data_IF_707076473058
#
_entry.id   IF_707076473058
#
_cell.length_a   1.000
_cell.length_b   1.000
_cell.length_c   1.000
_cell.angle_alpha   90.00
_cell.angle_beta   90.00
_cell.angle_gamma   90.00
#
_symmetry.space_group_name_H-M   'P 1'
#
loop_
_entity.id
_entity.type
_entity.pdbx_description
1 polymer ?
#
# COMPACT_ATOMS: atom_id res chain seq x y z
N UNK A 1 -2.68 10.91 -4.05
CA UNK A 1 -3.19 11.53 -3.04
C UNK A 1 -4.02 11.35 -2.33
N UNK A 2 -3.79 10.64 -0.84
CA UNK A 2 -5.14 9.74 -0.22
C UNK A 2 -6.40 10.95 -0.23
N UNK A 3 -7.10 11.07 -0.39
CA UNK A 3 -8.48 11.37 0.40
C UNK A 3 -9.03 10.89 0.78
N UNK A 4 -9.25 11.84 2.12
CA UNK A 4 -9.77 11.04 3.44
C UNK A 4 -11.26 12.03 3.46
N UNK A 5 -12.50 11.11 2.71
CA UNK A 5 -13.67 11.45 3.57
C UNK A 5 -13.78 12.82 4.59
N UNK A 6 -14.24 13.67 4.63
CA UNK A 6 -14.83 14.60 5.84
C UNK A 6 -16.03 14.22 6.41
N UNK A 7 -15.99 13.48 7.85
CA UNK A 7 -17.28 12.71 8.12
C UNK A 7 -18.14 13.76 8.09
N UNK A 8 -18.24 15.30 8.56
CA UNK A 8 -19.60 15.83 8.84
C UNK A 8 -19.96 16.43 7.05
N UNK A 9 -19.42 16.30 5.96
CA UNK A 9 -19.63 16.68 4.70
C UNK A 9 -20.30 15.45 4.11
N UNK A 10 -19.93 14.09 4.62
CA UNK A 10 -20.82 13.22 4.33
C UNK A 10 -22.60 13.02 4.83
N UNK A 11 -22.21 13.24 6.25
CA UNK A 11 -23.49 12.98 7.21
C UNK A 11 -24.00 14.33 6.82
N UNK A 12 -23.56 15.58 6.45
CA UNK A 12 -24.84 16.63 5.58
C UNK A 12 -25.39 16.39 4.80
N UNK A 13 -24.75 15.75 3.60
CA UNK A 13 -24.94 15.58 2.61
C UNK A 13 -26.11 14.32 2.96
N UNK A 14 -26.08 13.07 3.27
CA UNK A 14 -27.15 11.97 3.51
C UNK A 14 -28.33 12.71 4.25
N UNK A 15 -28.08 13.61 5.19
CA UNK A 15 -29.19 14.49 5.92
C UNK A 15 -30.34 15.02 4.68
N UNK A 16 -29.44 15.74 4.11
CA UNK A 16 -30.54 16.37 3.32
C UNK A 16 -30.88 15.50 1.92
N UNK A 17 -30.43 14.63 1.12
CA UNK A 17 -30.84 13.71 0.55
C UNK A 17 -32.32 12.74 1.56
N UNK A 18 -32.13 12.67 2.56
CA UNK A 18 -33.20 12.30 3.62
C UNK A 18 -34.25 13.53 3.47
N UNK A 19 -33.88 14.39 3.61
CA UNK A 19 -34.89 15.74 4.06
C UNK A 19 -35.49 15.86 2.73
N UNK A 20 -34.91 16.04 1.43
CA UNK A 20 -35.32 16.49 -0.19
C UNK A 20 -36.58 14.51 -0.06
N UNK A 21 -36.14 13.84 -0.04
CA UNK A 21 -36.60 12.50 -0.48
C UNK A 21 -38.18 12.65 0.66
N UNK A 22 -37.65 12.91 1.96
CA UNK A 22 -39.45 13.12 2.52
C UNK A 22 -40.16 14.03 2.40
N UNK A 23 -39.63 15.30 1.69
CA UNK A 23 -40.41 16.32 1.21
C UNK A 23 -41.25 16.33 -0.26
N UNK A 24 -40.50 15.53 -0.93
CA UNK A 24 -41.07 14.83 -2.23
C UNK A 24 -42.29 14.15 -2.20
N UNK A 25 -41.60 13.10 -1.36
CA UNK A 25 -43.23 11.56 -0.78
C UNK A 25 -44.48 13.02 -0.26
N UNK A 26 -43.98 13.70 0.84
CA UNK A 26 -45.32 14.69 1.12
C UNK A 26 -45.53 15.36 0.09
N UNK A 27 -44.77 16.03 -0.23
CA UNK A 27 -45.69 16.78 -2.14
C UNK A 27 -46.43 15.72 -2.81
N UNK A 28 -45.67 15.10 -3.16
CA UNK A 28 -46.99 14.00 -4.22
C UNK A 28 -47.84 13.42 -3.37
N UNK A 29 -47.89 13.36 -2.07
CA UNK A 29 -49.35 12.40 -1.57
C UNK A 29 -50.37 13.39 -1.26
N UNK A 30 -49.56 15.03 -1.17
CA UNK A 30 -50.76 16.05 -1.30
C UNK A 30 -50.89 16.62 -2.64
N UNK A 31 -50.22 16.36 -3.67
CA UNK A 31 -50.92 16.61 -4.99
C UNK A 31 -51.50 15.73 -5.56
N UNK A 32 -51.88 14.60 -5.61
CA UNK A 32 -52.83 13.85 -5.65
C UNK A 32 -54.29 13.96 -4.59
N UNK A 33 -54.14 14.87 -3.97
CA UNK A 33 -55.72 15.32 -2.92
C UNK A 33 -55.85 16.15 -3.69
N UNK A 34 -54.82 16.74 -4.50
CA UNK A 34 -55.53 18.51 -5.07
C UNK A 34 -56.08 18.08 -6.18
N UNK A 35 -55.67 17.30 -6.82
CA UNK A 35 -56.20 16.58 -8.24
C UNK A 35 -57.54 16.07 -8.51
N UNK A 36 -57.96 15.54 -7.35
CA UNK A 36 -59.35 15.25 -7.01
C UNK A 36 -60.79 16.32 -6.59
N UNK A 37 -59.80 17.92 -6.51
CA UNK A 37 -60.66 18.54 -6.02
C UNK A 37 -60.90 19.92 -6.30
N UNK A 38 -60.43 20.01 -7.90
CA UNK A 38 -60.15 21.38 -8.00
C UNK A 38 -58.97 22.34 -7.70
N UNK A 39 -58.55 22.99 -8.99
CA UNK A 39 -57.16 23.66 -9.00
C UNK A 39 -57.38 25.38 -7.80
N UNK A 40 -57.70 24.99 -6.78
CA UNK A 40 -57.14 26.58 -5.99
C UNK A 40 -56.07 26.62 -5.26
N UNK A 41 -55.93 28.20 -5.80
CA UNK A 41 -54.24 28.35 -5.01
C UNK A 41 -53.77 28.15 -3.60
N UNK A 42 -54.51 28.41 -2.93
CA UNK A 42 -54.67 27.91 -1.46
C UNK A 42 -54.19 26.45 -1.23
N UNK A 43 -54.64 25.83 -1.87
CA UNK A 43 -53.92 24.20 -2.14
C UNK A 43 -52.73 23.88 -2.94
N UNK A 44 -51.99 24.94 -3.40
CA UNK A 44 -50.86 24.42 -4.39
C UNK A 44 -49.68 25.44 -3.29
N UNK A 45 -50.42 26.22 -2.47
CA UNK A 45 -48.95 27.15 -2.00
C UNK A 45 -48.36 26.68 -1.11
N UNK A 46 -49.04 25.09 -0.02
CA UNK A 46 -48.46 24.04 0.48
C UNK A 46 -47.36 23.19 -0.23
N UNK A 47 -47.72 22.77 -1.67
CA UNK A 47 -46.89 22.14 -2.04
C UNK A 47 -45.74 22.66 -2.39
N UNK A 48 -45.89 24.27 -2.89
CA UNK A 48 -44.66 25.12 -3.56
C UNK A 48 -43.77 25.45 -2.08
N UNK A 49 -44.40 25.62 -1.26
CA UNK A 49 -43.65 25.42 0.29
C UNK A 49 -42.82 24.59 1.26
N UNK A 50 -43.21 23.51 0.48
CA UNK A 50 -42.61 22.29 0.81
C UNK A 50 -41.42 22.03 0.03
N UNK A 51 -41.42 22.30 -1.47
CA UNK A 51 -40.99 21.84 -2.61
C UNK A 51 -39.47 22.61 -2.62
N UNK A 52 -39.60 23.78 -2.93
CA UNK A 52 -38.74 25.09 -3.11
C UNK A 52 -37.65 24.96 -1.99
N UNK A 53 -37.31 25.35 -0.81
CA UNK A 53 -36.44 24.97 0.35
C UNK A 53 -35.40 24.31 0.05
N UNK A 54 -35.84 23.00 -0.23
CA UNK A 54 -34.71 21.85 -0.86
C UNK A 54 -34.26 22.13 -2.15
N UNK A 55 -34.99 22.31 -3.06
CA UNK A 55 -34.67 22.39 -4.21
C UNK A 55 -33.58 23.89 -4.42
N UNK A 56 -33.53 24.90 -3.93
CA UNK A 56 -32.75 25.94 -3.68
C UNK A 56 -31.49 25.28 -3.16
N UNK A 57 -31.71 24.62 -1.67
CA UNK A 57 -30.64 23.99 -1.01
C UNK A 57 -29.78 22.85 -2.34
N UNK A 58 -30.45 22.42 -2.71
CA UNK A 58 -29.73 21.63 -3.80
C UNK A 58 -28.89 22.37 -5.22
N UNK A 59 -29.71 23.42 -5.58
CA UNK A 59 -28.72 24.27 -6.19
C UNK A 59 -27.79 25.13 -5.93
N UNK A 60 -27.75 25.31 -4.50
CA UNK A 60 -26.78 26.34 -3.87
C UNK A 60 -25.70 24.99 -3.65
N UNK A 61 -25.87 23.91 -3.24
CA UNK A 61 -25.09 22.77 -3.38
C UNK A 61 -24.59 22.55 -4.64
N UNK A 62 -24.86 22.77 -5.69
CA UNK A 62 -24.22 22.56 -6.97
C UNK A 62 -23.20 23.74 -7.38
N UNK A 63 -23.44 25.16 -7.18
CA UNK A 63 -23.27 25.91 -7.38
C UNK A 63 -21.82 26.20 -6.03
N UNK A 64 -21.69 25.93 -5.01
CA UNK A 64 -20.97 25.46 -3.72
C UNK A 64 -20.56 24.15 -3.53
N UNK A 65 -19.67 23.37 -4.76
CA UNK A 65 -19.29 21.97 -4.52
C UNK A 65 -18.48 21.72 -2.82
N UNK A 66 -19.12 21.45 -2.28
CA UNK A 66 -18.41 21.56 -0.84
C UNK A 66 -17.60 20.52 -1.67
N UNK A 67 -16.01 19.95 -1.04
CA UNK A 67 -15.32 18.96 -1.29
C UNK A 67 -15.51 17.91 -0.27
N UNK A 68 -16.12 16.69 -0.97
CA UNK A 68 -16.45 15.78 -0.09
C UNK A 68 -14.94 15.42 0.37
N UNK A 69 -14.19 15.07 -0.01
CA UNK A 69 -12.81 14.92 0.09
C UNK A 69 -11.57 15.64 -0.02
N UNK A 70 -11.16 16.16 1.56
CA UNK A 70 -9.98 16.95 1.74
C UNK A 70 -8.68 16.56 1.45
N UNK A 71 -7.63 17.05 0.81
CA UNK A 71 -5.99 16.38 1.05
C UNK A 71 -5.90 16.53 2.43
N UNK A 72 -5.55 15.82 3.26
CA UNK A 72 -4.85 16.03 4.54
C UNK A 72 -3.74 15.87 4.44
N UNK A 73 -2.83 16.32 4.80
CA UNK A 73 -1.55 16.31 5.29
C UNK A 73 -1.18 14.91 5.66
N UNK A 74 -0.88 13.89 4.92
CA UNK A 74 -0.25 13.17 5.86
C UNK A 74 0.50 12.71 6.66
N UNK A 75 0.56 12.50 7.91
CA UNK A 75 1.03 12.39 8.96
C UNK A 75 1.23 11.23 9.37
N UNK A 76 2.99 10.77 9.42
CA UNK A 76 3.18 9.57 10.17
C UNK A 76 4.13 9.52 11.42
N UNK A 77 3.61 8.23 12.01
CA UNK A 77 4.18 7.98 12.78
C UNK A 77 5.28 7.05 12.72
N UNK A 78 6.72 7.64 12.92
CA UNK A 78 7.72 6.53 12.84
C UNK A 78 8.13 6.14 14.85
N UNK A 79 8.30 4.96 14.43
CA UNK A 79 9.03 3.97 15.81
C UNK A 79 10.51 3.39 15.18
N UNK A 80 11.08 3.62 15.85
CA UNK A 80 12.37 2.89 15.68
C UNK A 80 12.82 1.38 16.20
N UNK A 81 13.10 0.15 15.90
CA UNK A 81 12.99 -0.90 16.13
C UNK A 81 14.73 -1.30 15.70
N UNK A 82 15.46 -1.46 16.92
CA UNK A 82 16.97 -1.85 16.49
C UNK A 82 17.74 -0.99 14.78
N UNK A 83 17.51 -1.90 14.57
CA UNK A 83 18.62 -0.75 13.12
C UNK A 83 17.37 -1.02 11.88
N UNK A 84 16.18 -1.35 12.25
CA UNK A 84 14.97 -0.84 11.33
C UNK A 84 14.27 0.34 11.82
N UNK A 85 13.69 1.04 11.24
CA UNK A 85 12.91 2.43 10.95
C UNK A 85 11.42 1.98 10.35
N UNK A 86 9.97 2.05 10.93
CA UNK A 86 9.12 2.12 10.35
C UNK A 86 8.07 3.21 10.75
N UNK A 87 7.93 3.48 9.56
CA UNK A 87 6.63 5.18 9.50
C UNK A 87 5.48 4.66 9.05
N UNK A 88 4.38 4.64 9.55
CA UNK A 88 3.09 4.28 9.36
C UNK A 88 2.00 4.90 9.58
N UNK A 89 1.37 4.97 8.77
CA UNK A 89 0.01 5.95 9.28
C UNK A 89 -0.67 5.82 10.58
N UNK A 90 -0.99 7.28 11.12
CA UNK A 90 -1.54 6.72 12.86
C UNK A 90 -2.67 5.68 13.01
N UNK A 91 -3.35 5.69 11.55
CA UNK A 91 -4.48 4.06 11.84
C UNK A 91 -3.62 2.94 11.97
N UNK A 92 -2.23 3.38 11.48
CA UNK A 92 -1.44 1.24 11.34
C UNK A 92 -0.45 1.66 11.90
N UNK A 93 -0.58 2.35 13.32
CA UNK A 93 0.71 2.25 14.09
C UNK A 93 0.62 0.92 15.00
N UNK A 94 -0.45 0.04 15.06
CA UNK A 94 -0.68 -1.14 15.48
C UNK A 94 0.21 -2.46 14.77
N UNK A 95 0.57 -2.10 13.55
CA UNK A 95 0.99 -2.82 12.24
C UNK A 95 2.50 -2.73 12.16
N UNK A 96 3.31 -1.75 13.36
CA UNK A 96 4.78 -1.29 12.68
C UNK A 96 5.09 -2.32 13.44
N UNK A 97 5.10 -3.21 14.81
CA UNK A 97 5.96 -4.29 14.64
C UNK A 97 5.94 -5.66 13.86
N UNK A 98 4.55 -5.55 13.20
CA UNK A 98 4.06 -6.99 12.13
C UNK A 98 5.28 -6.51 10.56
N UNK A 99 5.81 -5.30 10.89
CA UNK A 99 6.62 -5.25 9.84
C UNK A 99 8.41 -4.98 10.17
N UNK A 100 7.89 -4.37 11.36
CA UNK A 100 9.73 -4.35 12.12
C UNK A 100 10.37 -5.65 12.29
N UNK A 101 9.63 -6.81 12.55
CA UNK A 101 9.63 -8.16 13.13
C UNK A 101 11.00 -9.09 12.21
N UNK A 102 10.27 -8.79 10.54
CA UNK A 102 10.63 -9.88 9.64
C UNK A 102 11.68 -8.83 9.05
N UNK A 103 11.43 -7.96 8.73
CA UNK A 103 12.68 -6.90 8.29
C UNK A 103 13.90 -7.17 9.37
N UNK A 104 13.73 -6.92 10.52
CA UNK A 104 14.98 -7.18 11.38
C UNK A 104 15.70 -8.87 10.97
N UNK A 105 14.68 -9.27 10.56
CA UNK A 105 15.12 -11.13 10.56
C UNK A 105 15.49 -11.16 9.00
N UNK A 106 15.36 -9.92 8.01
CA UNK A 106 16.06 -10.27 6.93
C UNK A 106 16.98 -9.15 6.91
N UNK A 107 17.21 -8.45 7.44
CA UNK A 107 18.37 -7.72 7.97
C UNK A 107 19.66 -8.45 8.97
N UNK A 108 19.49 -9.08 9.54
CA UNK A 108 20.25 -9.74 10.21
C UNK A 108 21.15 -10.99 9.33
N UNK A 109 20.30 -11.34 8.69
CA UNK A 109 21.09 -12.31 7.46
C UNK A 109 22.03 -11.45 6.68
N UNK A 110 22.05 -10.19 6.46
CA UNK A 110 22.90 -9.33 5.56
C UNK A 110 23.80 -9.09 5.73
N UNK A 111 25.39 -9.13 5.32
CA UNK A 111 26.50 -8.05 5.75
C UNK A 111 26.10 -7.55 5.95
N UNK A 112 27.08 -6.66 7.09
CA UNK A 112 26.59 -5.07 7.62
C UNK A 112 26.92 -3.90 6.79
N UNK A 113 27.97 -4.57 6.00
CA UNK A 113 28.53 -3.48 4.90
C UNK A 113 27.27 -3.18 3.56
N UNK A 114 26.33 -4.26 3.35
CA UNK A 114 25.33 -4.19 2.22
C UNK A 114 23.76 -3.50 2.82
N UNK A 115 24.07 -3.20 4.19
CA UNK A 115 22.32 -3.11 5.15
C UNK A 115 23.20 -1.71 5.34
N UNK A 116 22.28 -0.62 4.59
CA UNK A 116 22.50 0.77 5.21
C UNK A 116 21.81 1.10 6.76
N UNK A 117 22.97 2.24 7.19
CA UNK A 117 22.51 2.33 8.67
C UNK A 117 21.30 2.82 9.05
N UNK A 118 19.85 2.99 8.22
CA UNK A 118 18.79 3.53 8.79
C UNK A 118 18.47 2.69 7.10
N UNK A 119 17.38 1.40 7.73
CA UNK A 119 16.43 0.78 6.77
C UNK A 119 15.06 1.42 7.33
N UNK A 120 14.62 2.10 6.41
CA UNK A 120 13.26 2.67 6.90
C UNK A 120 12.54 1.89 5.91
N UNK A 121 11.70 1.84 6.02
CA UNK A 121 9.95 1.20 5.74
C UNK A 121 9.25 2.37 5.94
N UNK A 122 8.41 2.36 4.99
CA UNK A 122 7.37 3.27 4.53
C UNK A 122 6.40 2.88 4.19
N UNK A 123 5.05 3.70 4.57
CA UNK A 123 3.85 3.18 4.14
C UNK A 123 3.86 4.31 2.82
N UNK A 124 3.28 4.16 1.58
CA UNK A 124 3.43 5.16 0.60
C UNK A 124 2.72 6.77 1.09
N UNK A 125 3.46 7.59 -0.06
CA UNK A 125 3.22 9.02 0.58
C UNK A 125 4.11 9.43 1.82
N UNK A 126 4.97 8.88 2.95
CA UNK A 126 6.38 9.49 3.20
C UNK A 126 7.22 9.68 2.10
N UNK A 127 7.90 10.83 2.72
CA UNK A 127 9.19 11.69 2.07
C UNK A 127 10.12 11.34 2.53
N UNK A 128 11.29 10.85 2.41
CA UNK A 128 12.48 10.61 3.11
C UNK A 128 13.11 12.51 3.29
N UNK A 129 13.66 12.88 4.25
CA UNK A 129 14.33 13.84 4.22
C UNK A 129 15.69 14.02 3.59
N UNK A 130 15.90 12.75 3.31
CA UNK A 130 17.92 12.29 2.98
C UNK A 130 18.08 11.10 1.97
N UNK A 131 19.06 10.47 1.69
CA UNK A 131 19.33 9.74 0.25
C UNK A 131 18.82 8.26 1.61
N UNK A 132 18.39 8.21 2.28
CA UNK A 132 17.68 7.31 2.95
C UNK A 132 17.31 5.93 1.93
N UNK A 133 17.40 4.44 2.50
CA UNK A 133 17.12 3.38 1.70
C UNK A 133 15.79 3.84 2.20
N UNK A 134 14.47 3.77 1.40
CA UNK A 134 13.27 3.72 1.67
C UNK A 134 12.62 2.34 1.00
N UNK A 135 11.70 1.57 1.59
CA UNK A 135 11.34 0.33 1.30
C UNK A 135 9.44 0.46 0.94
N UNK A 136 8.86 0.78 0.07
CA UNK A 136 7.84 0.88 0.13
C UNK A 136 7.39 0.14 0.61
N UNK A 137 6.36 0.22 1.95
CA UNK A 137 5.53 -1.09 2.27
C UNK A 137 4.44 -1.36 1.68
N UNK A 138 3.85 -0.66 0.50
CA UNK A 138 2.77 -0.86 -0.06
C UNK A 138 1.33 -0.65 0.88
N UNK A 139 0.06 -0.55 0.35
CA UNK A 139 -0.71 -0.16 0.92
C UNK A 139 -1.36 -1.19 2.12
N UNK A 140 -1.39 -1.50 3.09
CA UNK A 140 -2.06 -2.08 4.16
C UNK A 140 -3.49 -2.50 3.96
N UNK A 141 -4.11 -3.24 3.57
CA UNK A 141 -5.35 -3.76 3.79
C UNK A 141 -5.84 -4.21 5.06
N UNK A 142 -7.37 -4.03 4.93
CA UNK A 142 -8.28 -4.33 6.41
C UNK A 142 -8.56 -5.63 6.10
N UNK A 143 -7.80 -6.52 4.65
CA UNK A 143 -7.76 -8.30 5.07
C UNK A 143 -6.38 -8.66 4.95
N UNK A 144 -5.28 -7.84 5.07
CA UNK A 144 -4.26 -8.60 5.28
C UNK A 144 -3.88 -8.89 6.70
N UNK A 145 -4.08 -10.29 6.98
CA UNK A 145 -2.90 -10.73 8.16
C UNK A 145 -1.77 -10.35 8.57
N UNK A 146 -1.65 -10.20 9.66
CA UNK A 146 -0.27 -10.30 10.03
C UNK A 146 0.76 -10.79 9.84
N UNK A 147 0.57 -12.16 9.28
CA UNK A 147 1.77 -13.10 8.55
C UNK A 147 1.82 -12.76 7.11
N UNK A 148 0.40 -11.83 6.33
CA UNK A 148 0.60 -11.95 5.20
C UNK A 148 1.36 -10.38 4.66
N UNK A 149 0.94 -9.60 6.05
CA UNK A 149 2.24 -8.38 5.71
C UNK A 149 3.91 -8.80 6.12
N UNK A 150 4.07 -9.72 6.98
CA UNK A 150 5.39 -10.57 7.23
C UNK A 150 5.39 -10.68 6.41
N UNK A 151 5.15 -11.63 5.68
CA UNK A 151 5.49 -12.12 4.12
C UNK A 151 5.89 -11.59 3.03
N UNK A 152 5.11 -10.52 2.99
CA UNK A 152 5.44 -9.31 2.18
C UNK A 152 6.86 -8.13 2.11
N UNK A 153 6.76 -7.89 3.55
CA UNK A 153 8.00 -7.16 4.18
C UNK A 153 9.35 -8.13 3.83
N UNK A 154 8.94 -9.29 3.99
CA UNK A 154 10.35 -10.39 4.14
C UNK A 154 11.10 -9.91 2.80
N UNK A 155 9.88 -10.81 1.90
CA UNK A 155 9.92 -10.65 0.59
C UNK A 155 10.47 -9.44 -0.33
N UNK A 156 9.71 -8.13 -0.30
CA UNK A 156 10.24 -6.82 -0.75
C UNK A 156 11.20 -6.46 -0.73
N UNK A 157 11.82 -6.73 1.02
CA UNK A 157 13.32 -6.53 0.99
C UNK A 157 14.28 -7.45 0.92
N UNK A 158 14.03 -8.55 0.56
CA UNK A 158 14.93 -9.93 -0.24
C UNK A 158 14.88 -9.56 -1.19
N UNK A 159 13.80 -8.77 -2.35
CA UNK A 159 14.20 -8.31 -3.54
C UNK A 159 15.15 -7.41 -3.48
N UNK A 160 14.62 -6.19 -2.40
CA UNK A 160 15.82 -5.24 -2.81
C UNK A 160 17.43 -5.58 -2.25
N UNK A 161 17.55 -6.87 -1.55
CA UNK A 161 19.15 -6.80 -1.61
C UNK A 161 19.66 -7.74 -2.66
N UNK A 162 18.48 -8.44 -2.95
CA UNK A 162 19.05 -9.52 -4.11
C UNK A 162 19.22 -8.71 -5.69
N UNK A 163 18.91 -7.21 -5.27
CA UNK A 163 19.80 -6.40 -6.66
C UNK A 163 18.41 -6.45 -8.08
N UNK A 164 17.36 -7.40 -7.68
CA UNK A 164 16.04 -7.30 -8.92
C UNK A 164 15.98 -6.07 -8.79
N UNK A 165 15.76 -4.88 -8.23
CA UNK A 165 15.67 -3.30 -8.10
C UNK A 165 16.34 -2.84 -9.82
N UNK A 166 17.57 -3.40 -9.48
CA UNK A 166 18.42 -2.80 -10.67
C UNK A 166 18.41 -3.62 -11.97
N UNK A 167 17.69 -4.64 -11.76
CA UNK A 167 17.44 -5.32 -13.02
C UNK A 167 16.38 -4.86 -14.49
N UNK A 168 16.66 -4.46 -15.04
CA UNK A 168 15.62 -4.41 -15.97
C UNK A 168 15.05 -5.11 -17.04
N UNK A 169 13.97 -6.00 -16.95
CA UNK A 169 13.37 -6.90 -17.62
C UNK A 169 12.43 -6.85 -18.66
N UNK A 170 12.59 -7.44 -19.64
CA UNK A 170 11.84 -7.12 -20.75
C UNK A 170 10.72 -8.05 -21.09
N UNK A 171 9.53 -8.24 -21.66
CA UNK A 171 8.85 -9.21 -22.41
C UNK A 171 9.35 -10.21 -23.07
N UNK A 172 10.62 -9.68 -23.38
CA UNK A 172 11.31 -10.66 -24.36
C UNK A 172 12.87 -11.01 -24.09
N UNK A 173 13.16 -11.31 -22.82
CA UNK A 173 14.61 -11.86 -22.76
C UNK A 173 15.42 -12.59 -23.34
N UNK A 174 16.46 -12.06 -23.55
CA UNK A 174 18.12 -12.43 -23.62
C UNK A 174 18.13 -13.40 -22.88
N UNK A 175 19.08 -15.43 -23.11
CA UNK A 175 19.76 -15.70 -22.60
C UNK A 175 20.60 -15.10 -21.17
N UNK A 176 21.06 -14.25 -21.23
CA UNK A 176 22.15 -13.39 -19.83
C UNK A 176 20.88 -12.74 -19.10
N UNK A 177 19.80 -12.35 -19.85
CA UNK A 177 19.22 -11.38 -19.10
C UNK A 177 18.29 -12.57 -17.83
N UNK A 178 17.87 -13.71 -18.71
CA UNK A 178 17.53 -15.14 -18.06
C UNK A 178 18.32 -15.37 -16.88
N UNK A 179 19.77 -15.92 -17.11
CA UNK A 179 20.20 -16.32 -16.76
C UNK A 179 20.78 -15.10 -15.18
N UNK A 180 20.58 -13.67 -15.57
CA UNK A 180 20.85 -12.57 -14.11
C UNK A 180 19.87 -12.53 -13.47
N UNK A 181 18.06 -13.13 -14.17
CA UNK A 181 17.11 -13.44 -13.61
C UNK A 181 17.15 -14.14 -11.77
N UNK A 182 17.43 -15.46 -12.65
CA UNK A 182 17.58 -16.76 -12.37
C UNK A 182 18.66 -16.54 -11.01
N UNK A 183 19.20 -16.31 -11.03
CA UNK A 183 20.87 -15.61 -10.48
C UNK A 183 20.32 -14.42 -8.85
N UNK A 184 19.03 -13.54 -9.50
CA UNK A 184 18.73 -12.53 -8.62
C UNK A 184 17.18 -13.51 -7.79
N UNK A 185 16.43 -13.97 -8.23
CA UNK A 185 15.78 -15.29 -7.40
C UNK A 185 16.35 -16.22 -6.86
N UNK A 186 17.71 -16.75 -7.31
CA UNK A 186 18.15 -17.83 -6.40
C UNK A 186 18.43 -16.90 -4.92
N UNK A 187 19.34 -15.88 -4.72
CA UNK A 187 19.81 -14.60 -4.00
C UNK A 187 18.15 -14.42 -3.17
N UNK A 188 17.69 -14.36 -3.71
CA UNK A 188 16.08 -13.67 -2.91
C UNK A 188 15.85 -15.12 -1.96
N UNK A 189 15.41 -15.86 -2.87
CA UNK A 189 15.06 -17.30 -1.86
C UNK A 189 16.02 -17.58 -0.59
N UNK A 190 17.28 -17.32 -1.50
CA UNK A 190 18.54 -17.63 0.31
C UNK A 190 18.26 -16.48 1.27
N UNK A 191 18.52 -15.50 1.33
CA UNK A 191 17.89 -14.56 2.28
C UNK A 191 16.69 -14.83 3.01
N UNK A 192 15.45 -15.15 2.49
CA UNK A 192 14.26 -15.51 2.92
C UNK A 192 14.23 -16.88 3.50
N UNK A 193 14.82 -17.86 3.15
CA UNK A 193 15.60 -19.10 4.00
C UNK A 193 16.19 -19.09 5.03
N UNK A 194 16.76 -18.29 4.97
CA UNK A 194 17.96 -18.06 5.66
C UNK A 194 17.59 -16.98 7.15
N UNK A 195 16.35 -15.56 6.89
CA UNK A 195 15.74 -15.28 7.42
C UNK A 195 15.13 -15.67 8.53
N UNK A 196 14.51 -17.34 7.85
CA UNK A 196 13.33 -18.31 8.26
C UNK A 196 12.03 -18.00 7.94
N UNK A 197 11.84 -17.64 6.84
CA UNK A 197 10.40 -17.68 5.80
C UNK A 197 10.48 -18.50 5.22
N UNK A 198 9.20 -19.05 4.83
CA UNK A 198 9.12 -20.34 4.03
C UNK A 198 8.49 -19.58 2.55
N UNK A 199 9.67 -19.97 1.59
CA UNK A 199 9.07 -20.31 -0.11
C UNK A 199 8.42 -21.11 -0.48
N UNK A 200 7.06 -20.79 -1.10
CA UNK A 200 6.52 -21.82 -1.90
C UNK A 200 7.18 -22.22 -2.87
N UNK A 201 7.14 -23.76 -2.81
CA UNK A 201 8.42 -24.50 -3.59
C UNK A 201 8.13 -23.47 -5.38
N UNK A 202 9.48 -23.34 -5.58
CA UNK A 202 9.89 -23.50 -6.85
C UNK A 202 10.39 -24.92 -7.16
N UNK A 203 10.22 -25.44 -8.61
CA UNK A 203 10.61 -26.79 -8.77
C UNK A 203 11.69 -26.82 -8.22
N UNK A 204 11.93 -28.42 -7.45
CA UNK A 204 12.92 -28.88 -7.38
C UNK A 204 14.48 -28.94 -8.15
N UNK A 205 13.96 -28.84 -9.32
CA UNK A 205 15.10 -28.91 -10.47
C UNK A 205 16.29 -27.97 -10.53
N UNK A 206 16.38 -27.11 -9.95
CA UNK A 206 17.19 -25.67 -9.69
C UNK A 206 17.54 -25.68 -8.73
N UNK A 207 18.52 -26.38 -7.86
CA UNK A 207 19.22 -26.89 -6.80
C UNK A 207 20.58 -25.86 -7.26
N UNK A 208 20.96 -24.43 -6.48
CA UNK A 208 22.55 -24.23 -6.53
C UNK A 208 23.00 -24.39 -5.50
N UNK A 209 24.52 -23.56 -5.72
CA UNK A 209 25.19 -23.97 -4.04
C UNK A 209 24.78 -23.01 -3.12
N UNK A 210 23.88 -21.72 -3.17
CA UNK A 210 23.42 -20.74 -2.07
C UNK A 210 22.40 -22.28 -1.54
N UNK A 211 21.43 -22.86 -1.50
CA UNK A 211 21.03 -23.62 -0.89
C UNK A 211 21.13 -24.51 0.53
N UNK A 212 22.38 -24.98 0.43
CA UNK A 212 23.22 -25.08 1.31
C UNK A 212 24.25 -24.00 2.14
N UNK A 213 23.72 -23.18 1.91
CA UNK A 213 25.03 -22.24 3.21
C UNK A 213 24.46 -21.57 4.42
N UNK A 214 25.23 -21.60 5.44
CA UNK A 214 24.60 -21.62 6.34
C UNK A 214 24.96 -19.18 5.76
N UNK A 215 24.19 -18.62 7.45
CA UNK A 215 24.38 -17.20 7.51
C UNK A 215 25.72 -16.75 7.10
N UNK A 216 26.79 -17.33 7.86
CA UNK A 216 28.35 -17.08 7.55
C UNK A 216 29.07 -17.23 6.40
N UNK A 217 28.78 -17.71 5.67
CA UNK A 217 28.97 -18.25 4.17
C UNK A 217 28.37 -17.77 3.21
N UNK A 218 26.59 -17.41 3.44
CA UNK A 218 26.23 -16.66 2.77
C UNK A 218 26.31 -15.24 2.67
N UNK A 219 27.04 -14.83 3.97
CA UNK A 219 27.35 -13.24 4.03
C UNK A 219 29.37 -12.91 3.10
N UNK A 220 29.98 -13.79 3.11
CA UNK A 220 31.12 -13.98 2.70
C UNK A 220 30.73 -14.16 0.90
N UNK A 221 30.07 -14.93 0.45
CA UNK A 221 29.52 -14.93 -0.99
C UNK A 221 28.81 -13.77 -0.87
N UNK A 222 28.08 -12.88 -0.66
CA UNK A 222 27.03 -12.00 -1.07
C UNK A 222 28.06 -10.85 -1.27
N UNK A 223 29.33 -10.50 -0.29
CA UNK A 223 30.04 -9.20 -0.21
C UNK A 223 30.95 -9.40 -1.12
N UNK A 224 31.49 -10.83 -1.61
CA UNK A 224 32.48 -11.34 -2.93
C UNK A 224 31.39 -10.77 -4.23
N UNK A 225 30.46 -11.08 -4.44
CA UNK A 225 29.81 -10.60 -5.39
C UNK A 225 28.59 -9.68 -5.08
N UNK A 226 28.83 -8.81 -4.52
CA UNK A 226 27.82 -7.63 -4.32
C UNK A 226 27.90 -6.97 -5.39
N UNK A 227 28.89 -6.50 -6.22
CA UNK A 227 29.01 -5.60 -7.49
C UNK A 227 28.13 -6.77 -8.22
N UNK A 228 28.18 -7.74 -9.02
CA UNK A 228 27.39 -8.61 -10.00
C UNK A 228 25.75 -8.39 -9.47
N UNK A 229 25.79 -8.16 -8.00
CA UNK A 229 24.45 -8.45 -7.47
C UNK A 229 23.81 -6.87 -8.03
N UNK A 230 24.18 -5.60 -7.19
CA UNK A 230 23.81 -4.50 -7.78
C UNK A 230 23.82 -4.07 -9.17
N UNK A 231 24.04 -4.91 -10.03
CA UNK A 231 24.95 -4.60 -11.48
C UNK A 231 24.05 -5.50 -12.39
N UNK A 232 23.38 -6.41 -11.42
CA UNK A 232 22.13 -7.13 -12.45
C UNK A 232 23.16 -7.96 -13.44
N UNK A 233 24.01 -8.92 -13.18
CA UNK A 233 25.19 -8.98 -13.94
C UNK A 233 25.57 -10.69 -13.53
N UNK A 234 24.44 -11.37 -12.28
CA UNK A 234 25.00 -12.95 -11.85
C UNK A 234 24.79 -13.71 -12.94
N UNK A 235 25.95 -14.70 -13.13
CA UNK A 235 25.62 -16.06 -13.70
C UNK A 235 25.57 -17.20 -13.30
N UNK A 236 25.03 -17.98 -13.86
CA UNK A 236 24.82 -19.47 -13.65
C UNK A 236 26.43 -19.88 -12.69
N UNK A 237 27.44 -19.48 -13.24
CA UNK A 237 29.06 -19.86 -12.84
C UNK A 237 29.06 -19.35 -11.27
N UNK A 238 28.48 -18.21 -10.98
CA UNK A 238 28.74 -17.17 -9.65
C UNK A 238 27.69 -18.19 -8.61
N UNK A 239 26.51 -19.10 -9.11
CA UNK A 239 25.73 -19.56 -8.39
C UNK A 239 26.17 -21.26 -7.78
N UNK A 240 27.00 -22.00 -8.79
CA UNK A 240 27.91 -22.78 -8.67
C UNK A 240 29.31 -22.54 -8.18
N UNK A 241 29.85 -23.29 -7.01
CA UNK A 241 31.12 -23.76 -6.59
C UNK A 241 32.14 -24.35 -7.19
#
# INVERSE_FOLDING_TARGET
GNHTATASAVTMRTIFFCIVSVSCILAASRWSTVRSGGFTWRRVVPCVALVAPPLIIAALGVVMPVPLFRDAPLAFGCSSHEDVRVCVMPAHRSLALSYAQPAQRVVSVMPPTAVPHDVLLAEPGYHARSKQFVMDLGHATVYDSAQQLSDMTAQGLAQSFSGQDACTFSTEMTPQQIEAFDGVNSVERTILRLAGFQYDDAPSSERNDLDGMDVTAFRQWYTHHRQAIEGCSLTSSDLHR
#
